data_IF_328465041617
#
_entry.id   IF_328465041617
#
_cell.length_a   1.000
_cell.length_b   1.000
_cell.length_c   1.000
_cell.angle_alpha   90.00
_cell.angle_beta   90.00
_cell.angle_gamma   90.00
#
_symmetry.space_group_name_H-M   'P 1'
#
loop_
_entity.id
_entity.type
_entity.pdbx_description
1 polymer ?
#
# COMPACT_ATOMS: atom_id res chain seq x y z
N UNK A 1 14.15 -28.83 -26.23
CA UNK A 1 14.10 -29.16 -24.44
C UNK A 1 12.97 -27.77 -23.85
N UNK A 2 11.50 -28.27 -23.87
CA UNK A 2 10.93 -27.19 -23.18
C UNK A 2 10.24 -28.12 -22.17
N UNK A 3 11.04 -27.85 -20.78
CA UNK A 3 10.78 -28.68 -19.34
C UNK A 3 11.57 -28.83 -18.79
N UNK A 4 11.59 -27.35 -17.43
CA UNK A 4 11.67 -27.59 -15.78
C UNK A 4 10.93 -26.80 -15.42
N UNK A 5 10.24 -25.79 -16.13
CA UNK A 5 9.76 -24.46 -14.81
C UNK A 5 9.15 -25.28 -14.31
N UNK A 6 9.02 -25.51 -13.28
CA UNK A 6 8.33 -25.44 -12.65
C UNK A 6 7.22 -24.65 -11.56
N UNK A 7 6.06 -25.08 -11.60
CA UNK A 7 5.33 -23.85 -11.28
C UNK A 7 4.96 -24.04 -9.70
N UNK A 8 4.58 -22.97 -8.85
CA UNK A 8 4.51 -22.81 -7.46
C UNK A 8 3.46 -22.00 -7.40
N UNK A 9 1.83 -22.36 -6.53
CA UNK A 9 0.91 -21.48 -6.70
C UNK A 9 1.35 -21.09 -4.74
N UNK A 10 1.42 -20.12 -4.28
CA UNK A 10 1.22 -19.47 -3.03
C UNK A 10 0.09 -18.79 -2.80
N UNK A 11 -0.70 -18.76 -1.45
CA UNK A 11 -1.65 -18.14 -1.57
C UNK A 11 -1.31 -17.06 -0.58
N UNK A 12 -2.08 -15.62 -0.76
CA UNK A 12 -1.55 -14.50 0.44
C UNK A 12 -2.73 -14.21 0.92
N UNK A 13 -2.32 -13.82 2.50
CA UNK A 13 -3.51 -13.99 3.40
C UNK A 13 -3.84 -12.52 4.15
N UNK A 14 -2.98 -11.46 3.86
CA UNK A 14 -3.29 -9.95 3.59
C UNK A 14 -2.98 -9.44 2.84
N UNK A 15 -1.91 -9.54 1.76
CA UNK A 15 -1.89 -8.23 0.34
C UNK A 15 -2.81 -8.95 -0.52
N UNK A 16 -2.78 -7.86 -1.79
CA UNK A 16 -3.65 -8.29 -3.01
C UNK A 16 -2.70 -8.61 -3.91
N UNK A 17 -3.01 -10.24 -4.53
CA UNK A 17 -1.68 -10.88 -5.35
C UNK A 17 -1.87 -9.73 -6.40
N UNK A 18 -2.84 -9.15 -7.22
CA UNK A 18 -2.54 -8.43 -8.47
C UNK A 18 -1.63 -6.89 -7.77
N UNK A 19 -1.59 -6.34 -6.57
CA UNK A 19 -0.53 -5.12 -6.52
C UNK A 19 0.77 -5.92 -5.95
N UNK A 20 0.99 -7.12 -5.75
CA UNK A 20 2.55 -7.76 -5.34
C UNK A 20 2.89 -8.31 -6.70
N UNK A 21 2.07 -8.92 -7.55
CA UNK A 21 2.62 -9.27 -9.16
C UNK A 21 2.73 -8.06 -9.77
N UNK A 22 2.24 -7.02 -9.47
CA UNK A 22 2.62 -5.62 -10.53
C UNK A 22 4.31 -5.22 -10.14
N UNK A 23 4.04 -4.94 -8.53
CA UNK A 23 5.24 -4.54 -8.05
C UNK A 23 6.30 -5.61 -8.24
N UNK A 24 6.10 -7.25 -7.87
CA UNK A 24 7.27 -8.08 -8.20
C UNK A 24 7.59 -8.27 -9.48
N UNK A 25 7.02 -7.71 -10.33
CA UNK A 25 7.29 -7.24 -12.02
C UNK A 25 7.96 -6.46 -12.61
N UNK A 26 7.53 -5.04 -11.78
CA UNK A 26 8.39 -3.93 -11.95
C UNK A 26 9.68 -4.26 -11.29
N UNK A 27 10.36 -5.00 -10.26
CA UNK A 27 11.23 -5.47 -10.03
C UNK A 27 12.31 -6.41 -10.74
N UNK A 28 11.60 -6.88 -11.20
CA UNK A 28 12.66 -7.78 -12.19
C UNK A 28 12.78 -7.19 -13.63
N UNK A 29 11.88 -6.35 -14.17
CA UNK A 29 12.15 -5.32 -15.17
C UNK A 29 13.20 -4.41 -14.99
N UNK A 30 13.06 -3.62 -13.73
CA UNK A 30 13.77 -2.75 -13.33
C UNK A 30 15.63 -3.21 -13.30
N UNK A 31 15.60 -4.73 -13.19
CA UNK A 31 16.86 -5.21 -12.44
C UNK A 31 17.51 -5.76 -13.96
N UNK A 32 16.86 -5.36 -15.13
CA UNK A 32 17.19 -5.78 -16.52
C UNK A 32 18.39 -4.52 -16.57
N UNK A 33 18.24 -3.51 -16.45
CA UNK A 33 19.41 -2.27 -16.28
C UNK A 33 20.48 -2.34 -15.61
N UNK A 34 20.48 -3.01 -14.34
CA UNK A 34 21.61 -2.90 -13.47
C UNK A 34 22.14 -4.06 -12.85
N UNK A 35 23.06 -4.95 -13.29
CA UNK A 35 22.57 -6.19 -12.92
C UNK A 35 22.90 -6.21 -10.78
N UNK A 36 22.31 -7.03 -10.82
CA UNK A 36 22.96 -7.68 -9.04
C UNK A 36 21.86 -8.97 -8.81
N UNK A 37 20.62 -9.59 -9.72
CA UNK A 37 19.79 -10.26 -9.26
C UNK A 37 19.84 -11.18 -10.28
N UNK A 38 20.26 -12.40 -10.90
CA UNK A 38 20.64 -13.00 -12.26
C UNK A 38 19.38 -14.08 -11.99
N UNK A 39 19.14 -14.47 -10.71
CA UNK A 39 17.79 -15.71 -10.47
C UNK A 39 16.74 -14.82 -10.38
N UNK A 40 16.27 -13.84 -10.41
CA UNK A 40 14.79 -13.50 -10.42
C UNK A 40 14.32 -13.15 -12.39
N UNK A 41 15.67 -13.05 -13.11
CA UNK A 41 14.88 -12.27 -14.51
C UNK A 41 14.85 -13.53 -15.15
N UNK A 42 14.55 -14.95 -14.62
CA UNK A 42 13.89 -16.27 -15.90
C UNK A 42 12.49 -16.22 -14.63
N UNK A 43 12.37 -16.09 -13.68
CA UNK A 43 11.24 -16.16 -13.28
C UNK A 43 9.77 -15.28 -13.71
N UNK A 44 8.95 -15.80 -13.79
CA UNK A 44 7.39 -15.38 -14.32
C UNK A 44 6.24 -15.05 -13.58
N UNK A 45 6.23 -14.14 -12.95
CA UNK A 45 4.96 -14.21 -12.25
C UNK A 45 3.51 -13.62 -12.35
N UNK A 46 2.43 -14.21 -11.89
CA UNK A 46 0.91 -14.09 -12.57
C UNK A 46 0.13 -14.15 -11.39
N UNK A 47 -0.48 -13.26 -11.32
CA UNK A 47 -1.45 -13.11 -9.97
C UNK A 47 -2.54 -13.92 -10.54
N UNK A 48 -3.50 -14.53 -9.50
CA UNK A 48 -5.06 -15.55 -9.82
C UNK A 48 -5.31 -14.29 -8.23
N UNK A 49 -6.25 -13.19 -9.68
CA UNK A 49 -7.52 -12.60 -8.41
C UNK A 49 -8.27 -12.98 -7.86
N UNK A 50 -8.86 -14.51 -8.36
CA UNK A 50 -10.30 -15.37 -7.98
C UNK A 50 -9.58 -15.80 -6.31
N UNK A 51 -8.53 -16.43 -6.57
CA UNK A 51 -8.04 -17.30 -5.45
C UNK A 51 -7.07 -16.53 -4.41
N UNK A 52 -6.72 -14.97 -4.38
CA UNK A 52 -5.72 -13.57 -3.66
C UNK A 52 -4.52 -15.03 -3.91
N UNK A 53 -3.83 -15.54 -4.95
CA UNK A 53 -2.43 -16.25 -5.04
C UNK A 53 -1.60 -15.61 -6.29
N UNK A 54 -0.46 -16.08 -6.25
CA UNK A 54 0.26 -15.47 -6.55
C UNK A 54 0.68 -16.91 -7.43
N UNK A 55 1.18 -17.12 -8.82
CA UNK A 55 1.83 -18.26 -9.83
C UNK A 55 3.06 -18.04 -10.09
N UNK A 56 3.75 -18.99 -9.61
CA UNK A 56 5.18 -18.24 -9.88
C UNK A 56 6.06 -19.36 -10.96
N UNK A 57 6.20 -18.82 -11.77
CA UNK A 57 7.17 -20.24 -12.90
C UNK A 57 8.64 -20.16 -13.21
N UNK A 58 9.43 -21.19 -12.35
CA UNK A 58 11.20 -20.26 -13.00
C UNK A 58 11.59 -21.57 -12.52
N UNK A 59 13.09 -21.39 -12.42
CA UNK A 59 13.92 -21.81 -11.51
C UNK A 59 13.80 -21.84 -9.69
N UNK A 60 14.17 -23.16 -9.20
CA UNK A 60 14.07 -22.91 -7.99
C UNK A 60 14.29 -21.81 -6.95
N UNK A 61 15.89 -21.42 -7.74
CA UNK A 61 16.27 -20.43 -6.84
C UNK A 61 15.67 -19.17 -6.87
N UNK A 62 14.66 -18.84 -8.10
CA UNK A 62 13.81 -17.72 -8.36
C UNK A 62 12.89 -18.01 -6.96
N UNK A 63 12.14 -19.02 -7.60
CA UNK A 63 10.83 -19.16 -6.70
C UNK A 63 11.26 -18.97 -4.89
N UNK A 64 12.31 -19.78 -4.48
CA UNK A 64 13.01 -19.24 -3.24
C UNK A 64 12.80 -18.24 -2.62
N UNK A 65 13.44 -17.14 -3.72
CA UNK A 65 13.75 -15.83 -3.34
C UNK A 65 12.86 -15.13 -3.26
N UNK A 66 11.07 -15.45 -4.36
CA UNK A 66 10.14 -14.43 -4.08
C UNK A 66 9.35 -14.97 -2.80
N UNK A 67 9.19 -16.63 -2.51
CA UNK A 67 8.93 -17.01 -1.33
C UNK A 67 9.08 -15.99 -0.35
N UNK A 68 10.31 -16.09 -0.24
CA UNK A 68 11.32 -15.07 1.33
C UNK A 68 10.64 -13.63 1.10
N UNK A 69 10.59 -12.73 0.15
CA UNK A 69 10.17 -11.48 -0.17
C UNK A 69 8.62 -11.97 -0.17
N UNK A 70 7.45 -12.39 -0.12
CA UNK A 70 6.33 -12.71 0.14
C UNK A 70 6.16 -12.72 0.95
N UNK A 71 6.83 -13.62 1.95
CA UNK A 71 6.65 -13.49 3.68
C UNK A 71 6.97 -12.52 4.39
N UNK A 72 7.75 -11.32 3.23
CA UNK A 72 7.95 -10.07 4.22
C UNK A 72 7.04 -8.87 3.90
N UNK A 73 6.21 -8.78 3.17
CA UNK A 73 5.23 -8.27 1.79
C UNK A 73 3.79 -8.39 2.32
N UNK A 74 3.43 -10.15 2.52
CA UNK A 74 2.40 -10.35 2.74
C UNK A 74 2.56 -10.46 4.30
N UNK A 75 2.20 -9.25 5.18
CA UNK A 75 2.19 -8.92 6.71
C UNK A 75 1.15 -8.64 6.89
N UNK A 76 0.38 -8.63 7.74
CA UNK A 76 -0.71 -7.92 8.49
C UNK A 76 -0.19 -6.94 8.58
N UNK A 77 -1.29 -5.63 7.78
CA UNK A 77 -1.11 -3.97 7.51
C UNK A 77 -1.32 -3.82 9.08
N UNK A 78 -0.74 -3.18 10.04
CA UNK A 78 -1.01 -2.71 11.19
C UNK A 78 -2.33 -1.51 11.07
N UNK A 79 -3.11 -2.29 11.61
CA UNK A 79 -4.52 -1.83 11.78
C UNK A 79 -3.83 -0.19 12.41
N UNK A 80 -2.88 0.65 12.35
CA UNK A 80 -3.02 1.85 12.01
C UNK A 80 -3.45 2.18 11.04
N UNK A 81 -4.69 1.87 10.77
CA UNK A 81 -5.53 2.57 9.50
C UNK A 81 -5.73 3.67 10.55
N UNK A 82 -5.67 4.24 9.12
CA UNK A 82 -5.22 6.15 9.55
C UNK A 82 -6.49 6.84 10.61
N UNK A 83 -7.72 6.35 10.33
CA UNK A 83 -8.77 6.61 11.33
C UNK A 83 -8.78 6.18 12.60
N UNK A 84 -8.61 7.97 12.97
CA UNK A 84 -8.81 7.83 15.10
C UNK A 84 -10.07 8.25 15.55
N UNK A 85 -10.85 7.72 16.20
CA UNK A 85 -12.36 8.41 16.64
C UNK A 85 -11.87 9.05 18.00
N UNK A 86 -12.08 10.64 17.69
CA UNK A 86 -11.60 11.43 18.56
C UNK A 86 -13.03 11.61 20.01
N UNK A 87 -13.24 11.56 20.62
CA UNK A 87 -14.73 11.37 21.60
C UNK A 87 -14.64 12.95 21.99
N UNK A 88 -15.19 13.69 22.08
CA UNK A 88 -15.05 15.18 22.43
C UNK A 88 -16.11 15.71 23.92
N UNK A 89 -15.32 15.60 25.04
CA UNK A 89 -16.53 16.37 26.41
C UNK A 89 -16.59 17.91 25.98
N UNK A 90 -16.02 18.93 25.59
CA UNK A 90 -16.21 20.11 25.77
C UNK A 90 -16.11 20.56 24.71
N UNK A 91 -16.16 20.13 23.71
CA UNK A 91 -16.77 21.27 22.12
C UNK A 91 -17.91 20.50 21.38
N UNK A 92 -18.44 20.65 20.14
CA UNK A 92 -19.20 20.13 19.54
C UNK A 92 -18.51 19.36 18.03
N UNK A 93 -18.70 18.27 17.91
CA UNK A 93 -18.20 17.79 16.42
C UNK A 93 -18.23 18.51 15.71
N UNK A 94 -19.17 19.09 15.14
CA UNK A 94 -19.60 20.03 13.59
C UNK A 94 -19.12 21.20 13.70
N UNK A 95 -18.57 21.65 15.23
CA UNK A 95 -17.99 23.24 14.84
C UNK A 95 -16.58 22.59 14.65
N UNK A 96 -15.83 21.99 15.28
CA UNK A 96 -14.38 21.55 15.06
C UNK A 96 -14.16 21.23 13.79
N UNK A 97 -14.74 20.34 12.82
CA UNK A 97 -14.69 19.55 11.56
C UNK A 97 -14.42 20.81 10.60
N UNK A 98 -15.46 22.26 10.68
CA UNK A 98 -15.32 23.03 9.85
C UNK A 98 -13.77 24.00 9.95
N UNK A 99 -13.28 24.00 11.69
CA UNK A 99 -11.90 24.59 11.72
C UNK A 99 -10.80 23.48 11.60
N UNK A 100 -11.16 22.01 11.81
CA UNK A 100 -9.92 21.39 11.17
C UNK A 100 -9.71 21.15 9.68
N UNK A 101 -10.70 21.32 8.88
CA UNK A 101 -10.75 21.18 7.86
C UNK A 101 -10.36 22.23 7.09
N UNK A 102 -10.53 23.46 7.46
CA UNK A 102 -8.82 25.03 6.78
C UNK A 102 -7.66 25.00 7.58
N UNK A 103 -7.64 23.99 8.66
CA UNK A 103 -6.16 23.97 8.64
C UNK A 103 -5.27 23.02 7.89
N UNK A 104 -6.44 21.59 8.10
CA UNK A 104 -5.76 20.93 7.19
C UNK A 104 -5.70 20.94 5.51
N UNK A 105 -6.46 22.00 4.65
CA UNK A 105 -5.88 22.39 3.51
C UNK A 105 -4.94 23.44 3.32
N UNK A 106 -4.67 24.08 4.67
CA UNK A 106 -3.04 24.70 5.27
C UNK A 106 -1.99 24.16 5.18
N UNK A 107 -2.25 22.93 5.47
CA UNK A 107 -0.62 22.39 6.15
C UNK A 107 -0.30 21.10 4.71
N UNK A 108 -1.57 21.40 3.36
CA UNK A 108 -1.43 20.52 2.18
C UNK A 108 -0.54 21.58 1.52
N UNK A 109 -0.85 22.98 1.27
CA UNK A 109 -0.17 24.18 0.66
C UNK A 109 0.70 23.99 1.56
N UNK A 110 1.01 24.12 2.36
CA UNK A 110 2.58 24.64 3.23
C UNK A 110 3.49 23.76 2.30
N UNK A 111 3.39 22.18 2.58
CA UNK A 111 3.91 21.33 2.36
C UNK A 111 4.10 21.23 0.41
N UNK A 112 3.56 22.07 -0.30
CA UNK A 112 3.36 21.59 -1.92
C UNK A 112 4.37 22.44 -2.49
N UNK A 113 5.27 22.97 -2.27
CA UNK A 113 6.17 24.25 -2.98
C UNK A 113 7.09 23.64 -3.61
N UNK A 114 7.56 22.07 -3.34
CA UNK A 114 8.53 21.72 -4.32
C UNK A 114 8.49 20.66 -5.38
N UNK A 115 7.88 21.15 -6.82
CA UNK A 115 8.33 20.57 -8.18
C UNK A 115 6.94 19.83 -8.42
N UNK A 116 6.30 20.17 -9.45
CA UNK A 116 6.04 19.49 -11.13
C UNK A 116 4.56 18.62 -10.56
N UNK A 117 3.74 18.96 -11.81
CA UNK A 117 2.74 18.31 -11.73
C UNK A 117 2.97 16.70 -12.81
N UNK A 118 2.86 15.49 -11.82
CA UNK A 118 2.30 14.47 -12.27
C UNK A 118 1.93 13.41 -11.61
N UNK A 119 0.10 12.78 -11.73
CA UNK A 119 -0.35 11.75 -11.93
C UNK A 119 -1.35 12.01 -10.21
N UNK A 120 -2.16 12.51 -10.32
CA UNK A 120 -3.17 12.12 -8.94
C UNK A 120 -3.09 10.65 -8.91
N UNK A 121 -2.42 10.19 -7.35
CA UNK A 121 -2.33 9.41 -7.35
C UNK A 121 -1.82 8.67 -5.61
N UNK A 122 -1.73 9.78 -4.92
CA UNK A 122 -0.96 9.45 -3.53
C UNK A 122 -1.39 10.93 -2.89
N UNK A 123 -2.97 10.83 -2.88
CA UNK A 123 -3.46 11.83 -2.40
C UNK A 123 -3.53 11.99 -0.38
N UNK A 124 -2.62 12.98 0.18
CA UNK A 124 -2.56 13.17 1.64
C UNK A 124 -3.78 13.86 1.49
N UNK A 125 -4.88 12.63 1.64
CA UNK A 125 -5.84 12.85 2.28
C UNK A 125 -6.45 12.79 3.66
N UNK A 126 -6.31 13.82 4.47
CA UNK A 126 -6.92 13.87 5.51
C UNK A 126 -8.41 14.21 5.23
N UNK A 127 -9.07 12.99 5.52
CA UNK A 127 -10.76 13.44 5.95
C UNK A 127 -11.10 13.33 7.39
N UNK A 128 -11.55 14.36 7.61
CA UNK A 128 -12.05 14.67 8.98
C UNK A 128 -14.10 14.73 8.90
N UNK A 129 -14.08 13.97 9.06
CA UNK A 129 -15.46 13.71 9.59
C UNK A 129 -16.62 13.90 10.98
N UNK A 130 -17.23 14.60 11.46
CA UNK A 130 -18.54 14.37 12.47
C UNK A 130 -19.36 13.61 12.52
N UNK A 131 -19.10 13.03 13.77
CA UNK A 131 -20.73 12.31 14.03
C UNK A 131 -21.16 12.85 15.54
N UNK A 132 -22.73 13.53 15.00
CA UNK A 132 -23.26 14.25 15.88
C UNK A 132 -23.89 13.37 16.80
N UNK A 133 -24.34 12.30 16.90
CA UNK A 133 -25.03 11.38 17.57
C UNK A 133 -24.14 11.14 18.91
N UNK A 134 -22.89 10.73 19.00
CA UNK A 134 -21.64 10.10 19.78
C UNK A 134 -21.23 11.19 20.38
N UNK A 135 -20.74 13.05 19.76
CA UNK A 135 -20.21 13.94 19.78
C UNK A 135 -18.84 13.37 19.66
N UNK A 136 -18.29 12.54 18.40
CA UNK A 136 -16.97 12.52 17.99
C UNK A 136 -16.31 12.62 16.62
N UNK A 137 -15.22 13.01 16.61
CA UNK A 137 -14.48 13.33 15.45
C UNK A 137 -14.01 12.01 14.80
N UNK A 138 -14.08 11.73 13.43
CA UNK A 138 -13.57 10.72 12.97
C UNK A 138 -12.14 11.44 12.07
N UNK A 139 -11.22 11.00 12.13
CA UNK A 139 -10.40 11.87 11.48
C UNK A 139 -9.51 10.60 10.45
N UNK A 140 -9.19 10.26 9.35
CA UNK A 140 -8.48 9.60 8.65
C UNK A 140 -7.64 9.92 7.94
N UNK A 141 -6.03 9.84 8.21
CA UNK A 141 -5.25 11.06 7.74
C UNK A 141 -3.32 9.85 7.55
N UNK A 142 -2.99 10.20 6.49
CA UNK A 142 -2.02 9.26 6.66
C UNK A 142 -0.60 9.70 7.68
N UNK A 143 0.09 8.30 8.44
CA UNK A 143 0.64 8.74 9.30
C UNK A 143 1.62 9.58 9.42
N UNK A 144 2.08 10.08 8.65
CA UNK A 144 3.04 11.33 8.94
C UNK A 144 2.47 12.75 8.59
N UNK A 145 1.28 12.72 8.49
CA UNK A 145 0.47 13.92 9.79
C UNK A 145 -0.04 13.67 10.87
N UNK A 146 0.05 12.30 11.14
CA UNK A 146 -0.27 12.26 12.95
C UNK A 146 0.44 12.44 13.86
N UNK A 147 1.73 12.36 13.39
CA UNK A 147 3.20 12.81 14.89
C UNK A 147 3.02 14.19 14.95
#
# INVERSE_FOLDING_TARGET
VIGTEKQQIIHLEYASAEDLAEILNQLISESHGKSQMPALLSAKIVADKRTNSLIISGPEKARQRITSLLKSLDVEESEEGNTRVYYLKYAKATNLVEVLTGVSEKLKDEKGNERKPSSSGAMDNVAITADEQTNSLVITADQSVQE
#
